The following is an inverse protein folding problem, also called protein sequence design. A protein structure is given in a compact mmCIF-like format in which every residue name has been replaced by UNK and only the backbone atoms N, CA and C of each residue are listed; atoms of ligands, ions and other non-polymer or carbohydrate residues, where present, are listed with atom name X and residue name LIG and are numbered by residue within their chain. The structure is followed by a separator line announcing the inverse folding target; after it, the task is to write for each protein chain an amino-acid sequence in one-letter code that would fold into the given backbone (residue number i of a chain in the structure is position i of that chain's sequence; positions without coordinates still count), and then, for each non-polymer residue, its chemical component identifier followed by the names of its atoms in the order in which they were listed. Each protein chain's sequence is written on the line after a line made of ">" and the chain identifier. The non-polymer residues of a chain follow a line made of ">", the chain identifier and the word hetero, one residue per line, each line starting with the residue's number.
data_IF_047242553978
#
_entry.id   IF_047242553978
#
_cell.length_a   1.000
_cell.length_b   1.000
_cell.length_c   1.000
_cell.angle_alpha   90.00
_cell.angle_beta   90.00
_cell.angle_gamma   90.00
#
_symmetry.space_group_name_H-M   'P 1'
#
loop_
_entity.id
_entity.type
_entity.pdbx_description
1 polymer ?
#
# COMPACT_ATOMS: atom_id res chain seq x y z
N UNK A 1 8.72 -3.81 -5.73
CA UNK A 1 9.05 -2.51 -4.91
C UNK A 1 8.04 -1.71 -5.24
N UNK A 2 7.68 -0.63 -4.40
CA UNK A 2 6.99 0.37 -4.26
C UNK A 2 8.43 1.65 -5.47
N UNK A 3 7.62 2.61 -6.17
CA UNK A 3 8.12 3.59 -6.58
C UNK A 3 7.62 5.08 -6.82
N UNK A 4 8.05 5.98 -6.67
CA UNK A 4 7.48 7.46 -7.43
C UNK A 4 7.51 8.16 -8.67
N UNK A 5 6.71 8.30 -9.24
CA UNK A 5 6.45 9.11 -10.42
C UNK A 5 5.15 8.69 -11.08
N UNK A 6 4.28 7.83 -10.66
CA UNK A 6 2.94 7.82 -11.05
C UNK A 6 2.27 9.10 -11.42
N UNK A 7 0.87 8.97 -12.02
CA UNK A 7 -0.23 10.26 -12.54
C UNK A 7 -1.28 9.93 -10.82
N UNK A 8 -1.92 11.37 -11.31
CA UNK A 8 -2.77 11.57 -10.59
C UNK A 8 -3.93 11.78 -11.68
N UNK A 9 -5.37 11.01 -11.23
CA UNK A 9 -6.82 11.45 -11.77
C UNK A 9 -6.56 10.99 -13.23
N UNK A 10 -5.50 10.45 -13.97
CA UNK A 10 -5.62 9.64 -15.30
C UNK A 10 -5.97 8.41 -15.17
N UNK A 11 -6.62 7.29 -16.14
CA UNK A 11 -6.71 6.37 -16.40
C UNK A 11 -5.39 5.38 -15.92
N UNK A 12 -3.99 5.78 -16.33
CA UNK A 12 -3.03 4.98 -16.20
C UNK A 12 -2.70 4.74 -14.53
N UNK A 13 -3.22 5.90 -13.37
CA UNK A 13 -3.83 5.84 -12.21
C UNK A 13 -3.28 4.34 -11.16
N UNK A 14 -2.09 4.91 -10.48
CA UNK A 14 -1.83 3.95 -9.07
C UNK A 14 -3.02 3.70 -7.85
N UNK A 15 -3.77 3.29 -7.73
CA UNK A 15 -5.06 3.09 -7.03
C UNK A 15 -4.01 2.41 -5.29
N UNK A 16 -3.95 3.62 -4.26
CA UNK A 16 -4.29 2.52 -2.98
C UNK A 16 -5.31 2.62 -1.94
N UNK A 17 -5.09 1.76 -1.48
CA UNK A 17 -6.32 1.99 0.04
C UNK A 17 -5.63 1.85 0.91
N UNK A 18 -6.84 2.79 2.08
CA UNK A 18 -6.29 2.36 3.49
C UNK A 18 -6.80 1.43 3.96
N UNK A 19 -6.81 0.25 5.02
CA UNK A 19 -7.51 -0.39 5.17
C UNK A 19 -7.35 -0.57 7.28
N UNK A 20 -8.29 -0.38 7.57
CA UNK A 20 -8.28 -0.34 9.01
C UNK A 20 -7.62 -1.66 9.73
N UNK A 21 -6.46 -1.96 10.54
CA UNK A 21 -5.60 -3.14 10.53
C UNK A 21 -6.91 -3.91 11.95
N UNK A 22 -6.95 -4.89 12.93
CA UNK A 22 -7.32 -5.39 13.68
C UNK A 22 -6.95 -4.90 14.75
N UNK A 23 -5.94 -3.88 15.17
CA UNK A 23 -5.34 -3.07 16.12
C UNK A 23 -5.66 -1.74 16.07
N UNK A 24 -4.81 -0.87 16.04
CA UNK A 24 -4.35 0.41 16.29
C UNK A 24 -3.19 0.58 14.66
N UNK A 25 -3.70 1.90 14.12
CA UNK A 25 -3.41 2.64 12.98
C UNK A 25 -3.92 1.94 11.76
N UNK A 26 -3.42 1.59 10.63
CA UNK A 26 -3.78 1.24 8.95
C UNK A 26 -2.77 0.03 8.55
N UNK A 27 -3.53 -0.37 7.66
CA UNK A 27 -2.39 -1.22 6.56
C UNK A 27 -2.76 -0.41 4.61
N UNK A 28 -2.02 -0.43 4.65
CA UNK A 28 -2.01 0.13 2.88
C UNK A 28 -2.27 -1.16 1.89
N UNK A 29 -2.97 -1.44 0.84
CA UNK A 29 -2.95 -2.04 0.14
C UNK A 29 -3.70 -1.24 -1.72
N UNK A 30 -2.31 -2.31 -2.72
CA UNK A 30 -2.58 -1.42 -3.77
C UNK A 30 -3.73 -2.37 -4.69
N UNK A 31 -4.16 -1.69 -5.41
CA UNK A 31 -5.45 -1.93 -5.94
C UNK A 31 -5.40 -1.61 -7.14
N UNK A 32 -5.94 -2.34 -8.55
CA UNK A 32 -5.91 -1.87 -9.68
C UNK A 32 -7.17 -0.98 -9.97
N UNK A 33 -8.06 -0.38 -9.57
CA UNK A 33 -8.91 0.43 -9.86
C UNK A 33 -9.47 0.87 -8.01
N UNK A 34 -10.19 2.11 -8.29
CA UNK A 34 -10.84 2.68 -7.23
C UNK A 34 -12.01 1.58 -6.08
N UNK A 35 -12.86 1.03 -7.26
CA UNK A 35 -13.64 0.41 -6.85
C UNK A 35 -13.91 -1.27 -6.42
N UNK A 36 -12.34 -1.50 -6.64
CA UNK A 36 -11.98 -3.04 -6.12
C UNK A 36 -12.25 -3.49 -5.29
N UNK A 37 -12.80 -4.77 -5.02
CA UNK A 37 -13.67 -5.19 -3.68
C UNK A 37 -11.96 -5.68 -3.60
N UNK A 38 -11.64 -5.79 -1.77
CA UNK A 38 -10.51 -5.89 -1.20
C UNK A 38 -9.67 -7.08 -1.26
N UNK A 39 -10.22 -7.86 -1.95
CA UNK A 39 -9.64 -9.36 -1.90
C UNK A 39 -8.65 -9.44 -3.50
N UNK A 40 -9.25 -8.45 -4.15
CA UNK A 40 -8.35 -7.83 -5.41
C UNK A 40 -7.03 -7.36 -5.24
N UNK A 41 -6.97 -6.65 -4.26
CA UNK A 41 -6.39 -5.59 -3.59
C UNK A 41 -5.03 -6.47 -3.07
N UNK A 42 -3.85 -6.01 -3.21
CA UNK A 42 -2.61 -6.54 -2.85
C UNK A 42 -2.14 -5.81 -1.74
N UNK A 43 -1.64 -6.24 -0.17
CA UNK A 43 -1.33 -5.80 0.51
C UNK A 43 0.43 -5.26 0.30
N UNK A 44 0.38 -3.82 0.94
CA UNK A 44 1.91 -3.49 0.73
C UNK A 44 2.32 -3.45 2.13
N UNK A 45 3.80 -4.08 2.20
CA UNK A 45 4.47 -4.81 3.15
C UNK A 45 5.73 -4.22 3.30
N UNK A 46 7.05 -4.41 3.68
CA UNK A 46 8.49 -3.85 4.10
C UNK A 46 9.06 -5.04 3.69
N UNK A 47 10.02 -4.63 2.91
CA UNK A 47 10.85 -5.66 2.69
C UNK A 47 12.65 -5.07 2.95
N UNK A 48 13.18 -6.14 2.94
CA UNK A 48 14.88 -5.85 3.31
C UNK A 48 15.67 -5.98 1.91
N UNK A 49 16.12 -4.73 0.92
CA UNK A 49 17.18 -4.63 0.37
C UNK A 49 18.18 -3.63 0.24
N UNK A 50 19.64 -4.14 0.14
CA UNK A 50 20.70 -3.39 0.62
C UNK A 50 20.74 -2.62 1.71
N UNK A 51 20.35 -3.29 3.12
CA UNK A 51 20.37 -3.26 4.11
C UNK A 51 19.45 -1.86 5.01
N UNK A 52 18.73 -1.45 3.34
CA UNK A 52 17.47 -0.31 3.39
C UNK A 52 16.07 -1.42 3.49
N UNK A 53 15.28 -0.58 4.42
CA UNK A 53 13.85 -0.90 4.27
C UNK A 53 12.99 -0.29 3.49
N UNK A 54 12.66 -1.09 2.50
CA UNK A 54 11.60 -0.74 0.80
C UNK A 54 10.37 -1.38 0.97
N UNK A 55 9.26 -0.02 0.73
CA UNK A 55 7.50 -0.93 0.64
C UNK A 55 7.54 -1.55 -0.48
N UNK A 56 6.71 -2.85 -0.20
CA UNK A 56 7.30 -3.04 -1.71
C UNK A 56 5.27 -4.35 -1.60
N UNK A 57 4.62 -4.86 -2.54
CA UNK A 57 3.65 -5.69 -2.32
C UNK A 57 4.09 -7.21 -1.95
N UNK A 58 3.20 -7.80 -1.29
CA UNK A 58 3.87 -8.84 -0.13
C UNK A 58 2.10 -9.73 -0.31
N UNK A 59 2.00 -11.13 0.27
CA UNK A 59 1.32 -11.69 0.46
C UNK A 59 0.49 -11.90 1.71
N UNK A 60 1.36 -11.92 2.71
CA UNK A 60 0.22 -12.15 3.87
C UNK A 60 0.95 -10.98 5.26
N UNK A 61 1.67 -10.47 5.28
CA UNK A 61 2.18 -9.49 6.26
C UNK A 61 2.39 -7.49 6.00
N UNK A 62 1.05 -7.41 5.76
CA UNK A 62 0.91 -5.54 5.31
C UNK A 62 1.57 -5.13 6.79
N UNK A 63 2.46 -4.13 6.05
CA UNK A 63 2.91 -3.05 6.89
C UNK A 63 1.87 -1.91 7.43
N UNK A 64 2.01 -1.98 9.25
CA UNK A 64 1.02 -1.10 9.83
C UNK A 64 1.47 0.12 10.24
N UNK A 65 0.42 1.27 9.95
CA UNK A 65 1.28 2.65 10.11
C UNK A 65 0.17 3.46 10.81
N UNK A 66 0.85 4.46 11.29
CA UNK A 66 -0.07 5.68 11.82
C UNK A 66 -0.13 7.18 10.61
N UNK A 67 -0.85 7.69 10.84
CA UNK A 67 -0.88 9.39 10.18
C UNK A 67 -0.64 10.53 11.27
N UNK A 68 0.45 10.93 11.17
CA UNK A 68 1.05 12.07 11.90
C UNK A 68 0.40 13.40 11.06
N UNK A 69 0.13 14.20 11.92
CA UNK A 69 -0.28 15.66 10.67
C UNK A 69 0.85 15.87 11.10
N UNK A 70 1.20 16.81 9.68
CA UNK A 70 2.58 17.84 8.97
C UNK A 70 2.43 19.19 9.94
#
# INVERSE_FOLDING_TARGET
>A
MLALGGTILRPDNNWFRIVKALGFGGNLFSCPDPSSPLDQCQPVGQVSQDGKNHLALVKDYPFGFYFEKA
#
